data_IF_056082781463
#
_entry.id   IF_056082781463
#
_cell.length_a   1.000
_cell.length_b   1.000
_cell.length_c   1.000
_cell.angle_alpha   90.00
_cell.angle_beta   90.00
_cell.angle_gamma   90.00
#
_symmetry.space_group_name_H-M   'P 1'
#
loop_
_entity.id
_entity.type
_entity.pdbx_description
1 polymer ?
#
# COMPACT_ATOMS: atom_id res chain seq x y z
N UNK A 1 58.60 -24.81 7.66
CA UNK A 1 58.10 -23.72 6.80
C UNK A 1 56.48 -24.13 6.41
N UNK A 2 55.39 -23.17 7.25
CA UNK A 2 54.00 -24.06 7.69
C UNK A 2 53.45 -23.01 6.75
N UNK A 3 53.01 -23.35 5.70
CA UNK A 3 51.80 -22.22 5.09
C UNK A 3 50.53 -22.41 6.03
N UNK A 4 50.38 -21.09 5.88
CA UNK A 4 49.07 -20.18 6.84
C UNK A 4 48.12 -20.34 5.71
N UNK A 5 46.94 -21.53 5.55
CA UNK A 5 45.60 -21.42 4.99
C UNK A 5 45.15 -20.14 5.24
N UNK A 6 44.61 -18.98 4.51
CA UNK A 6 43.37 -18.05 5.13
C UNK A 6 42.58 -18.67 4.79
N UNK A 7 41.61 -18.41 4.96
CA UNK A 7 39.88 -19.46 4.55
C UNK A 7 39.30 -17.76 4.32
N UNK A 8 39.41 -17.27 2.98
CA UNK A 8 38.69 -16.07 2.91
C UNK A 8 37.15 -16.64 3.23
N UNK A 9 36.28 -16.40 4.37
CA UNK A 9 34.96 -16.83 4.61
C UNK A 9 34.52 -15.31 3.92
N UNK A 10 34.10 -15.67 1.99
CA UNK A 10 32.97 -14.54 1.59
C UNK A 10 31.28 -14.63 2.03
N UNK A 11 31.28 -13.39 3.39
CA UNK A 11 29.43 -13.41 3.89
C UNK A 11 28.98 -13.08 2.60
N UNK A 12 28.14 -13.82 1.58
CA UNK A 12 27.65 -13.03 0.71
C UNK A 12 26.02 -12.48 1.57
N UNK A 13 25.81 -11.33 2.12
CA UNK A 13 24.44 -10.79 2.24
C UNK A 13 23.55 -11.03 1.28
N UNK A 14 22.81 -11.69 0.78
CA UNK A 14 21.72 -11.88 -0.29
C UNK A 14 20.83 -10.30 0.56
N UNK A 15 20.90 -9.73 -0.60
CA UNK A 15 19.29 -8.82 -0.11
C UNK A 15 17.73 -9.19 0.01
N UNK A 16 17.69 -9.31 1.52
CA UNK A 16 16.03 -9.96 1.24
C UNK A 16 15.60 -8.55 0.85
N UNK A 17 14.77 -8.61 -0.62
CA UNK A 17 14.11 -7.92 -1.17
C UNK A 17 12.70 -8.26 -0.70
N UNK A 18 11.81 -6.97 0.05
CA UNK A 18 10.80 -6.88 0.40
C UNK A 18 9.82 -7.58 -0.65
N UNK A 19 8.66 -8.67 -0.39
CA UNK A 19 8.23 -9.06 -1.19
C UNK A 19 6.93 -7.97 -2.06
N UNK A 20 6.90 -7.90 -2.96
CA UNK A 20 5.79 -6.92 -3.77
C UNK A 20 4.34 -7.63 -3.72
N UNK A 21 3.43 -6.61 -3.44
CA UNK A 21 2.16 -7.12 -3.37
C UNK A 21 1.27 -6.96 -4.18
N UNK A 22 0.69 -7.91 -5.38
CA UNK A 22 -0.22 -6.71 -5.89
C UNK A 22 -1.91 -7.36 -5.85
N UNK A 23 -2.29 -6.74 -5.56
CA UNK A 23 -4.38 -7.54 -5.13
C UNK A 23 -4.72 -6.85 -6.55
N UNK A 24 -5.89 -7.86 -7.42
CA UNK A 24 -7.04 -7.12 -8.03
C UNK A 24 -8.02 -8.28 -7.73
N UNK A 25 -8.84 -7.49 -7.00
CA UNK A 25 -10.19 -7.84 -6.90
C UNK A 25 -10.86 -7.67 -7.78
N UNK A 26 -12.08 -8.04 -7.99
CA UNK A 26 -13.72 -7.49 -8.68
C UNK A 26 -14.61 -9.06 -7.81
N UNK A 27 -16.20 -8.40 -6.80
CA UNK A 27 -16.22 -8.84 -6.56
C UNK A 27 -17.35 -7.56 -5.60
N UNK A 28 -18.81 -8.20 -4.90
CA UNK A 28 -19.74 -7.61 -3.76
C UNK A 28 -19.26 -7.07 -2.88
N UNK A 29 -18.25 -7.75 -2.12
CA UNK A 29 -17.25 -7.43 -1.00
C UNK A 29 -16.16 -8.18 -0.78
N UNK A 30 -15.05 -6.95 -0.21
CA UNK A 30 -13.54 -7.38 0.09
C UNK A 30 -13.64 -7.05 1.53
N UNK A 31 -12.92 -7.63 2.32
CA UNK A 31 -12.02 -7.73 3.34
C UNK A 31 -10.94 -8.51 3.27
N UNK A 32 -9.80 -7.29 3.43
CA UNK A 32 -8.35 -7.39 2.98
C UNK A 32 -7.54 -7.14 4.37
N UNK A 33 -6.92 -8.08 4.89
CA UNK A 33 -5.93 -7.44 6.13
C UNK A 33 -4.28 -7.82 5.30
N UNK A 34 -3.38 -6.68 5.29
CA UNK A 34 -2.42 -6.93 5.16
C UNK A 34 -1.38 -6.77 5.92
N UNK A 35 -0.43 -7.12 6.34
CA UNK A 35 0.90 -7.20 7.43
C UNK A 35 2.06 -7.59 6.24
N UNK A 36 3.08 -6.17 6.17
CA UNK A 36 4.48 -6.46 5.74
C UNK A 36 5.01 -5.75 6.62
N UNK A 37 6.46 -6.59 7.19
CA UNK A 37 7.83 -6.60 7.41
C UNK A 37 8.69 -6.88 6.92
N UNK A 38 9.55 -5.60 6.75
CA UNK A 38 10.83 -5.89 6.19
C UNK A 38 11.13 -4.43 5.58
N UNK A 39 12.34 -4.81 5.01
CA UNK A 39 12.95 -3.32 4.40
C UNK A 39 12.57 -2.74 3.18
N UNK A 40 11.96 -2.85 2.41
CA UNK A 40 11.34 -2.31 0.83
C UNK A 40 9.96 -2.80 0.51
N UNK A 41 9.28 -2.31 1.65
CA UNK A 41 7.35 -2.86 2.01
C UNK A 41 6.98 -2.44 0.53
N UNK A 42 5.84 -3.11 -0.61
CA UNK A 42 4.97 -2.44 -1.10
C UNK A 42 3.60 -3.12 -2.07
N UNK A 43 2.96 -2.46 -1.56
CA UNK A 43 1.61 -2.91 -2.02
C UNK A 43 1.17 -2.10 -2.93
N UNK A 44 1.08 -2.74 -4.61
CA UNK A 44 1.38 -2.21 -5.77
C UNK A 44 2.76 -1.60 -5.94
N UNK A 45 3.04 -0.45 -6.70
CA UNK A 45 3.85 0.16 -6.80
C UNK A 45 3.98 1.31 -7.01
N UNK A 46 5.21 2.22 -8.00
CA UNK A 46 5.02 3.84 -8.61
C UNK A 46 4.28 3.66 -9.49
N UNK A 47 4.12 2.28 -10.74
CA UNK A 47 3.83 2.48 -11.75
C UNK A 47 2.16 1.71 -11.88
N UNK A 48 2.25 0.60 -10.85
CA UNK A 48 0.82 -0.18 -11.07
C UNK A 48 0.50 -0.26 -9.86
N UNK A 49 -0.52 0.27 -9.75
CA UNK A 49 -1.58 0.17 -8.29
C UNK A 49 -2.23 -0.92 -8.19
N UNK A 50 -2.25 -1.56 -6.82
CA UNK A 50 -3.70 -2.52 -6.30
C UNK A 50 -4.96 -2.08 -6.42
N UNK A 51 -5.70 -3.08 -7.25
CA UNK A 51 -6.78 -2.43 -7.75
C UNK A 51 -8.15 -3.39 -7.30
N UNK A 52 -9.17 -2.45 -6.48
CA UNK A 52 -10.14 -3.09 -6.42
C UNK A 52 -11.35 -3.00 -6.44
N UNK A 53 -12.43 -3.65 -6.70
CA UNK A 53 -13.53 -3.21 -7.42
C UNK A 53 -14.87 -4.22 -6.63
N UNK A 54 -15.81 -3.43 -6.03
CA UNK A 54 -16.87 -3.95 -4.74
C UNK A 54 -17.58 -2.97 -3.99
N UNK A 55 -18.79 -3.34 -4.16
CA UNK A 55 -20.11 -2.42 -3.74
C UNK A 55 -19.56 -2.10 -1.72
N UNK A 56 -19.10 -3.02 -1.53
CA UNK A 56 -18.32 -2.88 0.23
C UNK A 56 -17.06 -3.30 0.18
N UNK A 57 -16.10 -2.22 0.62
CA UNK A 57 -14.54 -2.85 0.72
C UNK A 57 -14.16 -2.10 2.07
N UNK A 58 -13.58 -3.12 2.38
CA UNK A 58 -12.49 -2.44 4.07
C UNK A 58 -10.90 -3.05 3.59
N UNK A 59 -10.12 -2.68 3.79
CA UNK A 59 -8.75 -2.46 3.55
C UNK A 59 -8.35 -2.11 4.82
N UNK A 60 -6.80 -2.69 5.75
CA UNK A 60 -6.69 -2.66 6.69
C UNK A 60 -4.66 -3.09 5.94
N UNK A 61 -4.15 -2.15 6.46
CA UNK A 61 -2.32 -2.43 5.65
C UNK A 61 -1.56 -1.64 6.23
N UNK A 62 -0.48 -2.79 7.24
CA UNK A 62 0.14 -3.04 8.49
C UNK A 62 1.44 -2.86 7.39
N UNK A 63 2.20 -1.49 6.84
CA UNK A 63 3.62 -2.07 6.53
C UNK A 63 5.11 -1.27 7.92
N UNK A 64 5.94 -2.09 8.08
CA UNK A 64 7.36 -1.53 8.58
C UNK A 64 8.33 -1.82 7.90
N UNK A 65 9.01 -1.25 7.60
CA UNK A 65 10.31 -1.24 7.34
C UNK A 65 11.12 0.33 6.58
N UNK A 66 11.96 0.28 5.66
CA UNK A 66 12.17 1.51 5.47
C UNK A 66 11.94 2.42 4.46
N UNK A 67 11.32 1.82 3.47
CA UNK A 67 10.79 2.34 1.90
C UNK A 67 9.44 1.43 1.79
N UNK A 68 8.57 2.00 2.14
CA UNK A 68 7.42 1.63 1.80
C UNK A 68 6.43 2.21 1.11
N UNK A 69 5.67 1.77 0.10
CA UNK A 69 4.85 2.12 -1.16
C UNK A 69 3.63 1.60 -0.86
N UNK A 70 2.40 2.52 -0.91
CA UNK A 70 1.04 1.83 -1.00
C UNK A 70 0.65 2.40 -2.29
N UNK A 71 0.12 1.75 -3.40
CA UNK A 71 -0.48 2.16 -4.70
C UNK A 71 -1.52 1.39 -4.89
N UNK A 72 -2.99 2.41 -4.51
CA UNK A 72 -4.15 1.67 -4.31
C UNK A 72 -5.04 2.32 -5.14
N UNK A 73 -5.92 1.40 -6.23
CA UNK A 73 -7.13 2.57 -6.91
C UNK A 73 -8.58 1.49 -6.49
N UNK A 74 -9.39 2.00 -5.53
CA UNK A 74 -10.27 1.67 -4.95
C UNK A 74 -11.57 1.69 -6.01
N UNK A 75 -12.96 1.02 -6.30
CA UNK A 75 -13.81 1.45 -7.14
C UNK A 75 -14.78 0.64 -6.34
N UNK A 76 -15.58 1.10 -5.56
CA UNK A 76 -17.05 0.65 -4.50
C UNK A 76 -17.32 1.69 -3.91
N UNK A 77 -18.90 1.34 -3.43
CA UNK A 77 -19.93 2.11 -2.94
C UNK A 77 -19.50 2.84 -1.91
N UNK A 78 -18.84 1.61 -0.78
CA UNK A 78 -18.75 1.75 0.28
C UNK A 78 -16.89 1.45 0.52
N UNK A 79 -16.28 2.60 0.82
CA UNK A 79 -14.59 2.07 1.38
C UNK A 79 -14.75 2.76 2.79
N UNK A 80 -13.81 1.54 3.38
CA UNK A 80 -13.32 1.65 5.02
C UNK A 80 -11.55 1.15 4.48
N UNK A 81 -11.07 2.14 4.68
CA UNK A 81 -9.42 1.73 4.57
C UNK A 81 -8.78 1.98 6.18
N UNK A 82 -7.88 1.26 6.51
CA UNK A 82 -7.15 1.80 7.33
C UNK A 82 -5.43 1.67 6.87
N UNK A 83 -4.46 2.61 6.80
CA UNK A 83 -3.17 2.56 6.08
C UNK A 83 -2.26 2.98 7.52
N UNK A 84 -1.01 1.90 7.80
CA UNK A 84 -0.28 2.20 9.17
C UNK A 84 1.14 1.86 7.72
N UNK A 85 1.84 2.80 8.17
CA UNK A 85 3.44 2.60 7.37
C UNK A 85 3.99 3.14 8.50
N UNK A 86 5.31 2.80 8.68
CA UNK A 86 6.34 3.07 9.32
C UNK A 86 7.77 2.95 8.60
N UNK A 87 8.61 3.57 8.66
CA UNK A 87 9.47 3.89 7.32
C UNK A 87 10.57 5.20 7.16
N UNK A 88 11.60 4.96 6.55
CA UNK A 88 12.32 6.08 6.13
C UNK A 88 11.79 6.94 4.89
N UNK A 89 11.09 6.43 4.07
CA UNK A 89 10.42 7.03 2.94
C UNK A 89 9.01 6.04 2.81
N UNK A 90 7.81 6.74 3.23
CA UNK A 90 6.84 6.26 2.65
C UNK A 90 6.22 6.90 1.43
N UNK A 91 5.76 6.59 0.83
CA UNK A 91 4.86 7.22 -0.13
C UNK A 91 3.64 6.47 -0.56
N UNK A 92 2.50 6.98 -0.59
CA UNK A 92 1.04 6.36 -0.06
C UNK A 92 0.67 7.70 -1.44
N UNK A 93 -0.36 6.75 -2.38
CA UNK A 93 -1.17 6.92 -3.33
C UNK A 93 -2.54 6.57 -3.23
N UNK A 94 -3.36 6.83 -2.55
CA UNK A 94 -4.55 6.46 -2.50
C UNK A 94 -5.41 6.93 -3.40
N UNK A 95 -6.27 6.34 -4.40
CA UNK A 95 -6.99 6.53 -5.34
C UNK A 95 -8.31 6.06 -5.28
N UNK A 96 -9.64 6.79 -5.00
CA UNK A 96 -10.84 5.91 -4.87
C UNK A 96 -11.58 6.68 -5.61
N UNK A 97 -12.35 5.77 -6.89
CA UNK A 97 -12.78 6.60 -8.16
C UNK A 97 -11.48 6.83 -9.32
N UNK A 98 -10.95 6.45 -9.45
CA UNK A 98 -9.94 6.29 -10.81
C UNK A 98 -10.24 6.02 -12.24
N UNK A 99 -11.88 5.42 -12.18
CA UNK A 99 -12.07 4.91 -13.24
C UNK A 99 -13.51 5.65 -14.14
N UNK A 100 -13.74 6.78 -13.01
CA UNK A 100 -15.16 7.58 -13.65
C UNK A 100 -16.44 6.73 -13.93
N UNK A 101 -16.74 6.29 -13.10
CA UNK A 101 -17.71 5.12 -12.77
C UNK A 101 -18.61 6.09 -11.76
N UNK A 102 -19.85 6.14 -11.95
CA UNK A 102 -21.22 7.26 -11.91
C UNK A 102 -21.28 7.11 -9.96
N UNK A 103 -20.49 5.84 -9.61
CA UNK A 103 -20.82 5.06 -7.88
C UNK A 103 -19.76 4.83 -7.24
N UNK A 104 -18.27 5.49 -7.71
CA UNK A 104 -17.49 4.94 -6.72
C UNK A 104 -17.12 5.57 -5.36
N UNK A 105 -16.96 5.48 -4.41
CA UNK A 105 -16.32 6.11 -3.42
C UNK A 105 -17.96 7.40 -2.36
N UNK A 106 -18.56 6.58 -2.73
CA UNK A 106 -19.78 7.60 -2.64
C UNK A 106 -19.92 7.90 -0.82
N UNK A 107 -19.25 7.11 0.05
CA UNK A 107 -19.03 6.88 1.24
C UNK A 107 -17.49 6.03 1.93
N UNK A 108 -16.79 7.12 1.92
CA UNK A 108 -15.25 6.63 2.22
C UNK A 108 -14.64 6.71 3.42
N UNK A 109 -14.07 6.33 4.01
CA UNK A 109 -13.31 6.28 5.26
C UNK A 109 -12.11 5.96 5.27
N UNK A 110 -11.03 6.70 5.04
CA UNK A 110 -9.19 6.38 5.30
C UNK A 110 -8.90 6.90 6.47
N UNK A 111 -8.42 6.24 7.17
CA UNK A 111 -7.61 6.40 8.38
C UNK A 111 -5.97 6.57 8.02
N UNK A 112 -5.00 6.83 8.00
CA UNK A 112 -3.45 6.91 7.89
C UNK A 112 -2.35 7.33 8.38
N UNK A 113 -2.08 6.60 8.93
CA UNK A 113 -0.88 6.67 10.03
C UNK A 113 0.36 6.84 9.52
N UNK A 114 1.35 7.16 9.41
CA UNK A 114 3.01 6.95 8.94
C UNK A 114 3.87 7.56 9.66
N UNK A 115 4.60 6.96 10.02
CA UNK A 115 6.21 7.59 10.66
C UNK A 115 7.51 7.32 9.98
N UNK A 116 8.09 8.57 9.72
CA UNK A 116 9.34 8.53 8.84
C UNK A 116 10.10 9.43 8.74
N UNK A 117 11.13 9.83 7.62
CA UNK A 117 11.69 11.02 7.53
C UNK A 117 11.55 11.32 5.77
N UNK A 118 10.92 10.97 5.26
CA UNK A 118 10.26 11.44 3.56
C UNK A 118 9.00 10.76 3.90
N UNK A 119 8.01 11.73 4.05
CA UNK A 119 6.75 11.41 3.75
C UNK A 119 6.18 12.02 2.88
N UNK A 120 5.74 10.94 1.57
CA UNK A 120 4.77 11.52 0.74
C UNK A 120 3.09 11.14 0.86
N UNK A 121 2.45 11.72 0.21
CA UNK A 121 0.75 11.63 1.04
C UNK A 121 -0.24 12.37 -0.22
N UNK A 122 -0.51 10.97 -1.32
CA UNK A 122 -1.49 11.59 -2.33
C UNK A 122 -3.05 10.76 -2.27
N UNK A 123 -4.03 11.25 -1.99
CA UNK A 123 -5.33 11.08 -1.59
C UNK A 123 -6.14 11.40 -2.95
N UNK A 124 -6.95 10.75 -3.63
CA UNK A 124 -8.11 11.60 -4.57
C UNK A 124 -9.13 10.51 -4.33
N UNK A 125 -10.43 11.30 -3.66
CA UNK A 125 -11.48 10.86 -3.26
C UNK A 125 -12.52 11.34 -4.74
N UNK A 126 -13.06 10.69 -4.96
CA UNK A 126 -14.31 11.82 -5.88
C UNK A 126 -13.96 12.39 -7.10
N UNK A 127 -12.70 11.85 -7.44
CA UNK A 127 -12.05 12.80 -8.66
C UNK A 127 -13.37 13.21 -10.39
N UNK A 128 -13.46 11.85 -10.38
CA UNK A 128 -14.74 12.16 -11.51
C UNK A 128 -16.05 11.85 -11.05
N UNK A 129 -16.14 11.69 -10.10
CA UNK A 129 -17.90 11.34 -9.62
C UNK A 129 -17.72 11.90 -8.10
N UNK A 130 -19.09 12.37 -7.83
CA UNK A 130 -19.53 12.96 -6.93
C UNK A 130 -19.07 11.86 -5.38
N UNK A 131 -18.11 12.27 -4.37
CA UNK A 131 -18.07 11.44 -3.37
C UNK A 131 -19.12 12.44 -2.24
N UNK A 132 -19.48 11.54 -1.55
CA UNK A 132 -21.14 12.39 -0.81
C UNK A 132 -20.68 12.29 0.74
N UNK A 133 -19.88 11.35 1.15
CA UNK A 133 -19.49 11.09 2.80
C UNK A 133 -17.83 10.81 2.35
N UNK A 134 -16.73 11.54 2.16
CA UNK A 134 -15.35 10.98 2.60
C UNK A 134 -14.92 12.03 3.67
N UNK A 135 -14.26 10.97 4.55
CA UNK A 135 -13.64 11.47 5.46
C UNK A 135 -12.08 10.75 5.48
N UNK A 136 -11.39 11.35 5.85
CA UNK A 136 -9.44 11.52 6.16
C UNK A 136 -8.88 11.99 7.57
N UNK A 137 -8.34 10.85 8.00
CA UNK A 137 -7.75 11.11 9.51
C UNK A 137 -6.42 10.80 9.92
#
# INVERSE_FOLDING_TARGET
>A
MYAKIITLLLLFTIPVMANDIYVTQSGATLDLDITQDGQNNTVGNSTTASTVSGATTTIDIDQVGNSNVLKFDVNGATFTGTFSTTGNSNDIDFNCDSSGSNSSCSTATASIVWAGNSNDLDIDIGETADASNATVS
#
